data_IF_239061847931
#
_entry.id   IF_239061847931
#
_cell.length_a   1.000
_cell.length_b   1.000
_cell.length_c   1.000
_cell.angle_alpha   90.00
_cell.angle_beta   90.00
_cell.angle_gamma   90.00
#
_symmetry.space_group_name_H-M   'P 1'
#
loop_
_entity.id
_entity.type
_entity.pdbx_description
1 polymer ?
#
# COMPACT_ATOMS: atom_id res chain seq x y z
N UNK A 1 -16.74 -4.57 -19.77
CA UNK A 1 -16.64 -6.20 -20.04
C UNK A 1 -15.40 -6.41 -20.46
N UNK A 2 -14.22 -6.24 -19.43
CA UNK A 2 -12.84 -7.08 -19.56
C UNK A 2 -12.77 -8.06 -18.96
N UNK A 3 -13.49 -8.98 -18.89
CA UNK A 3 -13.71 -10.67 -18.60
C UNK A 3 -11.92 -11.19 -18.72
N UNK A 4 -11.20 -10.90 -17.67
CA UNK A 4 -9.82 -11.63 -17.12
C UNK A 4 -9.26 -12.20 -18.40
N UNK A 5 -8.91 -11.49 -19.78
CA UNK A 5 -8.26 -12.58 -20.65
C UNK A 5 -7.19 -13.63 -20.06
N UNK A 6 -7.16 -14.53 -20.40
CA UNK A 6 -5.81 -15.19 -19.95
C UNK A 6 -4.65 -14.70 -20.19
N UNK A 7 -4.38 -14.31 -21.76
CA UNK A 7 -3.47 -13.53 -21.98
C UNK A 7 -3.25 -12.35 -21.53
N UNK A 8 -3.59 -11.67 -20.19
CA UNK A 8 -3.22 -10.50 -19.34
C UNK A 8 -2.85 -11.29 -18.33
N UNK A 9 -2.79 -12.35 -17.69
CA UNK A 9 -2.65 -12.54 -16.83
C UNK A 9 -0.91 -13.29 -17.02
N UNK A 10 -0.67 -13.69 -18.36
CA UNK A 10 0.66 -13.91 -18.04
C UNK A 10 1.70 -12.59 -18.19
N UNK A 11 1.34 -11.59 -18.50
CA UNK A 11 1.82 -9.84 -18.34
C UNK A 11 1.80 -9.85 -16.73
N UNK A 12 0.74 -10.37 -15.70
CA UNK A 12 0.70 -9.62 -14.50
C UNK A 12 1.74 -9.72 -13.90
N UNK A 13 2.67 -8.85 -13.27
CA UNK A 13 3.47 -9.21 -12.10
C UNK A 13 2.98 -9.29 -10.65
N UNK A 14 1.65 -8.64 -10.22
CA UNK A 14 0.71 -9.08 -8.88
C UNK A 14 0.29 -10.26 -9.25
N UNK A 15 0.35 -10.83 -7.51
CA UNK A 15 0.35 -12.25 -7.32
C UNK A 15 -1.23 -11.91 -6.43
N UNK A 16 -1.30 -10.78 -6.17
CA UNK A 16 -3.10 -10.04 -5.37
C UNK A 16 -3.65 -9.90 -6.62
N UNK A 17 -4.82 -9.37 -5.65
CA UNK A 17 -5.94 -7.59 -6.56
C UNK A 17 -5.71 -7.04 -5.37
N UNK A 18 -4.57 -6.98 -4.78
CA UNK A 18 -4.63 -5.41 -4.41
C UNK A 18 -3.80 -4.37 -5.68
N UNK A 19 -4.32 -3.02 -5.29
CA UNK A 19 -3.85 -2.05 -6.13
C UNK A 19 -2.41 -1.09 -4.99
N UNK A 20 -1.78 -0.36 -5.62
CA UNK A 20 -1.04 0.54 -4.90
C UNK A 20 -1.96 1.43 -3.99
N UNK A 21 -3.23 1.87 -4.58
CA UNK A 21 -4.29 2.59 -3.55
C UNK A 21 -5.07 2.05 -2.57
N UNK A 22 -4.68 0.68 -2.26
CA UNK A 22 -5.30 -0.22 -1.39
C UNK A 22 -4.45 0.57 -0.26
N UNK A 23 -3.40 0.73 -0.27
CA UNK A 23 -2.88 1.28 1.01
C UNK A 23 -2.29 2.99 0.54
N UNK A 24 -1.96 3.27 -0.43
CA UNK A 24 -1.68 4.64 -0.90
C UNK A 24 -2.44 5.67 -1.43
N UNK A 25 -3.83 6.20 -0.23
CA UNK A 25 -4.61 6.41 -0.95
C UNK A 25 -4.81 7.66 -1.90
N UNK A 26 -5.81 7.69 -2.74
CA UNK A 26 -6.45 8.72 -3.59
C UNK A 26 -4.68 8.72 -4.68
N UNK A 27 -4.37 7.72 -5.19
CA UNK A 27 -3.09 7.39 -6.21
C UNK A 27 -1.87 7.81 -5.79
N UNK A 28 -1.46 7.67 -3.80
CA UNK A 28 -0.42 8.53 -2.84
C UNK A 28 -0.74 9.85 -2.71
N UNK A 29 -1.60 10.63 -3.11
CA UNK A 29 -1.79 12.17 -3.14
C UNK A 29 -2.21 11.80 -1.65
N UNK A 30 -2.38 11.81 -0.72
CA UNK A 30 -2.71 12.06 0.74
C UNK A 30 -1.83 12.08 1.75
N UNK A 31 -1.10 13.26 2.40
CA UNK A 31 -0.22 13.57 3.26
C UNK A 31 -0.50 12.51 4.63
N UNK A 32 0.26 12.12 5.18
CA UNK A 32 0.27 10.87 6.20
C UNK A 32 -0.45 9.47 5.77
N UNK A 33 -0.18 9.09 4.81
CA UNK A 33 -0.99 7.63 4.43
C UNK A 33 0.24 7.56 3.39
N UNK A 34 1.41 7.50 3.42
CA UNK A 34 2.35 7.06 3.00
C UNK A 34 2.08 7.51 1.27
N UNK A 35 1.91 8.96 1.28
CA UNK A 35 1.92 9.52 -0.13
C UNK A 35 3.43 9.44 -1.13
N UNK A 36 2.83 9.13 -2.18
CA UNK A 36 3.93 9.46 -3.31
C UNK A 36 4.20 10.83 -3.63
N UNK A 37 3.94 11.82 -3.10
CA UNK A 37 4.45 12.99 -2.77
C UNK A 37 5.76 13.94 -2.96
N UNK A 38 6.88 13.84 -3.86
CA UNK A 38 8.40 14.20 -3.56
C UNK A 38 8.91 12.77 -3.40
N UNK A 39 8.69 11.52 -3.57
CA UNK A 39 9.12 10.30 -3.16
C UNK A 39 10.16 10.31 -4.26
N UNK A 40 10.10 11.14 -5.69
CA UNK A 40 10.95 10.74 -6.36
C UNK A 40 12.51 11.91 -5.89
N UNK A 41 12.54 12.81 -5.24
CA UNK A 41 13.17 13.47 -4.96
C UNK A 41 14.12 12.88 -3.72
N UNK A 42 13.74 11.78 -3.34
CA UNK A 42 14.54 11.12 -2.58
C UNK A 42 15.22 9.76 -2.70
N UNK A 43 15.37 9.56 -4.07
CA UNK A 43 15.90 7.83 -4.50
C UNK A 43 17.18 8.58 -5.02
N UNK A 44 18.10 7.64 -5.46
CA UNK A 44 18.17 6.48 -4.72
C UNK A 44 18.63 7.08 -3.21
N UNK A 45 18.26 5.54 -2.47
CA UNK A 45 18.32 5.51 -0.82
C UNK A 45 18.90 4.36 -0.40
N UNK A 46 19.92 4.47 1.01
CA UNK A 46 20.04 2.96 1.66
C UNK A 46 18.79 2.45 1.77
N UNK A 47 19.10 1.19 1.70
CA UNK A 47 17.91 0.54 2.29
C UNK A 47 18.39 -0.90 3.35
N UNK A 48 18.08 -0.84 4.70
CA UNK A 48 18.44 -1.44 5.92
C UNK A 48 17.75 -3.08 5.21
N UNK A 49 16.94 -3.46 4.41
CA UNK A 49 16.66 -4.74 4.54
C UNK A 49 17.42 -5.43 3.20
N UNK A 50 18.22 -4.77 2.44
CA UNK A 50 18.83 -5.43 1.72
C UNK A 50 20.30 -5.23 1.69
N UNK A 51 20.75 -3.85 2.81
CA UNK A 51 22.02 -3.51 3.18
C UNK A 51 23.13 -2.90 1.89
N UNK A 52 21.95 -1.82 1.70
CA UNK A 52 22.49 -1.21 -0.20
C UNK A 52 21.41 0.04 -0.32
N UNK A 53 22.11 0.24 -1.63
CA UNK A 53 21.53 1.64 -1.73
C UNK A 53 20.42 1.31 -3.09
N UNK A 54 19.41 1.17 -3.31
CA UNK A 54 18.34 0.94 -3.91
C UNK A 54 17.83 2.36 -4.89
N UNK A 55 17.05 1.95 -6.19
CA UNK A 55 16.71 2.78 -6.79
C UNK A 55 15.20 2.89 -6.37
N UNK A 56 14.19 3.93 -6.98
CA UNK A 56 12.82 3.99 -6.48
C UNK A 56 12.37 2.94 -7.05
N UNK A 57 12.73 2.51 -8.70
CA UNK A 57 11.93 1.06 -9.18
C UNK A 57 12.54 -0.17 -8.53
N UNK A 58 13.36 -0.14 -7.78
CA UNK A 58 13.63 -1.54 -6.72
C UNK A 58 12.70 -1.27 -5.40
N UNK A 59 12.13 -0.06 -5.35
CA UNK A 59 11.67 0.30 -3.86
C UNK A 59 10.14 -0.14 -4.43
N UNK A 60 9.68 0.06 -5.76
CA UNK A 60 8.40 -0.48 -6.36
C UNK A 60 8.14 -2.03 -6.26
N UNK A 61 9.67 -2.79 -7.20
CA UNK A 61 9.63 -4.11 -6.85
C UNK A 61 9.17 -4.52 -5.73
N UNK A 62 10.22 -4.03 -4.60
CA UNK A 62 10.15 -4.22 -3.29
C UNK A 62 8.67 -4.70 -2.54
N UNK A 63 7.70 -4.02 -3.03
CA UNK A 63 6.26 -3.59 -3.07
C UNK A 63 5.19 -4.94 -3.78
N UNK A 64 5.43 -4.68 -4.85
CA UNK A 64 5.39 -6.18 -5.80
C UNK A 64 6.01 -7.39 -5.32
N UNK A 65 6.57 -7.48 -5.00
CA UNK A 65 6.89 -8.81 -4.10
C UNK A 65 6.37 -9.21 -3.07
N UNK A 66 5.54 -8.10 -1.80
CA UNK A 66 5.65 -8.51 -0.74
C UNK A 66 3.96 -7.83 -0.81
N UNK A 67 3.50 -6.28 -0.97
CA UNK A 67 2.18 -6.41 -0.75
C UNK A 67 1.24 -6.61 -1.58
N UNK A 68 2.07 -6.78 -3.15
CA UNK A 68 0.77 -7.47 -4.42
C UNK A 68 1.56 -8.87 -4.50
N UNK A 69 1.47 -9.29 -3.26
CA UNK A 69 2.26 -10.62 -3.58
C UNK A 69 3.06 -11.19 -4.69
N UNK A 70 3.51 -10.76 -5.77
CA UNK A 70 4.17 -10.66 -7.49
C UNK A 70 5.37 -11.07 -6.82
N UNK A 71 5.84 -10.53 -8.39
CA UNK A 71 6.87 -11.02 -8.50
C UNK A 71 7.72 -9.40 -9.42
N UNK A 72 9.32 -9.68 -9.14
CA UNK A 72 9.76 -8.34 -9.54
C UNK A 72 9.34 -7.99 -11.16
N UNK A 73 9.49 -6.57 -11.55
CA UNK A 73 8.87 -6.55 -12.48
C UNK A 73 10.62 -5.75 -13.33
N UNK A 74 11.15 -6.04 -14.76
CA UNK A 74 12.45 -5.15 -15.26
C UNK A 74 12.15 -4.33 -15.34
N UNK A 75 13.21 -3.18 -15.18
CA UNK A 75 12.53 -1.82 -14.51
C UNK A 75 12.97 -0.91 -16.31
N UNK A 76 12.96 -1.28 -17.22
CA UNK A 76 12.36 -0.60 -18.66
C UNK A 76 11.19 -0.89 -19.05
N UNK A 77 10.47 -1.59 -18.40
CA UNK A 77 9.03 -1.70 -18.67
C UNK A 77 8.43 -1.04 -18.91
N UNK A 78 7.30 -0.81 -19.87
CA UNK A 78 6.34 0.28 -20.25
C UNK A 78 5.54 0.39 -18.67
N UNK A 79 5.28 -0.25 -17.69
CA UNK A 79 4.70 -0.23 -16.45
C UNK A 79 5.26 0.16 -15.58
N UNK A 80 6.44 -0.62 -15.35
CA UNK A 80 7.55 0.11 -14.42
C UNK A 80 7.82 2.34 -14.80
N UNK A 81 8.17 2.35 -16.42
CA UNK A 81 7.85 3.81 -16.83
C UNK A 81 7.00 4.44 -16.38
N UNK A 82 5.83 3.53 -16.58
CA UNK A 82 4.72 5.10 -16.10
C UNK A 82 4.61 5.09 -14.61
N UNK A 83 4.32 3.87 -13.89
CA UNK A 83 4.77 4.29 -12.84
C UNK A 83 5.86 5.70 -11.90
N UNK A 84 6.78 5.15 -12.35
CA UNK A 84 8.00 6.33 -12.65
C UNK A 84 7.37 7.78 -12.69
N UNK A 85 7.11 7.10 -13.63
CA UNK A 85 6.72 9.34 -14.20
C UNK A 85 5.49 9.66 -13.71
N UNK A 86 4.52 8.70 -12.98
CA UNK A 86 3.50 9.29 -12.07
C UNK A 86 4.17 9.88 -11.22
N UNK A 87 5.36 8.94 -10.18
CA UNK A 87 5.91 9.61 -9.07
C UNK A 87 6.40 10.64 -9.17
N UNK A 88 7.66 11.11 -10.40
CA UNK A 88 7.98 11.64 -11.11
C UNK A 88 7.07 13.44 -10.58
N UNK A 89 6.21 13.42 -11.45
CA UNK A 89 4.84 14.31 -12.14
C UNK A 89 4.26 14.92 -10.54
N UNK A 90 4.12 13.84 -9.77
CA UNK A 90 3.77 13.97 -8.02
C UNK A 90 4.62 15.05 -7.09
N UNK A 91 5.48 14.90 -7.71
CA UNK A 91 6.64 15.23 -7.47
C UNK A 91 7.80 16.64 -8.01
N UNK A 92 7.13 17.08 -8.66
CA UNK A 92 7.49 18.51 -9.49
C UNK A 92 7.65 19.76 -8.29
N UNK A 93 8.50 20.70 -8.26
CA UNK A 93 8.84 21.62 -7.48
C UNK A 93 9.24 21.32 -6.11
N UNK A 94 9.26 19.56 -6.04
CA UNK A 94 10.23 18.93 -4.89
C UNK A 94 12.06 19.39 -4.75
N UNK A 95 12.48 20.09 -4.22
CA UNK A 95 14.39 19.89 -4.68
C UNK A 95 14.48 18.18 -4.05
N UNK A 96 15.07 17.74 -4.90
CA UNK A 96 16.73 16.72 -4.70
C UNK A 96 16.50 16.85 -3.32
N UNK A 97 16.83 15.43 -2.53
CA UNK A 97 17.13 15.39 -0.95
C UNK A 97 16.03 16.39 -0.06
N UNK A 98 15.05 16.67 -0.72
CA UNK A 98 14.05 17.73 0.39
C UNK A 98 13.41 16.11 1.25
N UNK A 99 13.17 16.35 2.38
CA UNK A 99 11.98 15.84 3.05
C UNK A 99 10.73 16.58 3.22
N UNK A 100 9.54 16.15 2.54
CA UNK A 100 8.13 16.85 2.90
C UNK A 100 7.20 16.02 3.85
N UNK A 101 6.81 17.13 4.38
CA UNK A 101 6.15 16.83 5.33
C UNK A 101 4.47 15.86 5.31
N UNK A 102 4.68 14.65 6.10
CA UNK A 102 3.48 13.91 5.71
C UNK A 102 3.46 13.53 4.49
N UNK A 103 4.77 12.87 4.23
CA UNK A 103 5.15 12.01 3.08
C UNK A 103 5.17 10.55 2.96
N UNK A 104 5.58 10.42 4.74
CA UNK A 104 5.06 8.84 5.34
C UNK A 104 3.88 8.63 5.99
N UNK A 105 3.88 7.77 6.92
CA UNK A 105 3.20 7.86 8.06
C UNK A 105 3.04 8.61 9.07
N UNK A 106 2.50 9.00 9.76
CA UNK A 106 2.39 9.88 11.10
C UNK A 106 3.31 9.32 12.04
N UNK A 107 4.21 9.65 12.70
CA UNK A 107 4.89 9.00 13.63
C UNK A 107 3.85 8.93 14.70
N UNK A 108 3.66 7.49 15.86
CA UNK A 108 3.05 8.07 16.87
C UNK A 108 3.64 7.48 18.12
N UNK A 109 3.07 7.74 19.14
CA UNK A 109 4.00 6.80 20.37
C UNK A 109 3.23 6.00 20.29
N UNK A 110 4.02 4.85 20.54
CA UNK A 110 4.16 3.17 21.08
C UNK A 110 3.73 2.95 22.36
N UNK A 111 3.09 2.22 22.36
CA UNK A 111 2.60 1.35 23.48
C UNK A 111 3.35 0.10 24.25
N UNK A 112 4.29 0.60 25.31
CA UNK A 112 5.47 -0.51 25.63
C UNK A 112 4.42 -1.94 25.94
N UNK A 113 3.47 -1.93 25.31
CA UNK A 113 2.41 -3.19 26.21
C UNK A 113 2.13 -4.17 24.76
N UNK A 114 2.05 -5.68 24.91
CA UNK A 114 1.86 -6.59 23.92
C UNK A 114 0.03 -6.12 24.02
N UNK A 115 0.29 -6.37 22.26
CA UNK A 115 -1.46 -6.26 21.50
C UNK A 115 -2.07 -7.28 21.78
N UNK A 116 -3.33 -7.19 22.52
CA UNK A 116 -4.33 -8.49 22.79
C UNK A 116 -5.65 -8.55 21.83
N UNK A 117 -5.17 -9.88 21.33
CA UNK A 117 -6.06 -9.89 19.74
C UNK A 117 -7.45 -10.55 20.15
N UNK A 118 -7.80 -10.45 21.54
CA UNK A 118 -9.56 -10.99 22.07
C UNK A 118 -9.66 -9.58 21.50
N UNK A 119 -9.20 -8.69 22.32
CA UNK A 119 -9.95 -6.82 22.65
C UNK A 119 -9.64 -6.57 20.99
N UNK A 120 -8.74 -6.73 19.98
CA UNK A 120 -8.67 -6.52 18.89
C UNK A 120 -9.47 -7.09 18.16
N UNK A 121 -10.06 -8.46 18.09
CA UNK A 121 -11.24 -8.62 17.70
C UNK A 121 -12.60 -7.83 17.64
N UNK A 122 -13.13 -7.89 19.52
CA UNK A 122 -14.00 -7.40 19.58
C UNK A 122 -14.18 -5.64 18.82
N UNK A 123 -12.97 -4.81 18.81
CA UNK A 123 -12.88 -3.19 18.08
C UNK A 123 -12.58 -3.65 16.59
N UNK A 124 -12.51 -5.01 15.81
CA UNK A 124 -12.19 -5.13 14.53
C UNK A 124 -13.86 -4.99 14.42
N UNK A 125 -14.64 -5.97 14.61
CA UNK A 125 -16.13 -6.20 14.79
C UNK A 125 -16.60 -4.67 14.38
N UNK A 126 -16.65 -3.77 15.37
CA UNK A 126 -17.32 -2.64 15.97
C UNK A 126 -16.61 -1.77 14.79
N UNK A 127 -15.57 -1.72 14.35
CA UNK A 127 -15.04 -0.52 13.51
C UNK A 127 -14.68 -0.92 12.16
N UNK A 128 -14.43 -2.03 12.00
CA UNK A 128 -13.52 -2.82 10.55
C UNK A 128 -14.10 -3.64 9.53
N UNK A 129 -15.07 -4.04 10.09
CA UNK A 129 -15.88 -5.29 9.51
C UNK A 129 -16.99 -4.48 8.24
N UNK A 130 -17.35 -3.28 8.94
CA UNK A 130 -18.26 -2.87 8.40
C UNK A 130 -18.03 -2.47 6.72
N UNK A 131 -16.65 -1.98 6.68
CA UNK A 131 -16.08 -2.23 5.43
C UNK A 131 -15.14 -3.73 4.86
N UNK A 132 -14.33 -3.73 5.79
CA UNK A 132 -13.56 -5.02 5.42
C UNK A 132 -14.32 -6.76 5.44
N UNK A 133 -15.70 -6.48 6.03
CA UNK A 133 -16.69 -7.94 6.47
C UNK A 133 -16.06 -8.50 7.47
N UNK A 134 -16.94 -9.34 7.98
CA UNK A 134 -16.54 -10.01 9.33
C UNK A 134 -15.02 -11.11 9.20
N UNK A 135 -14.91 -11.73 8.07
CA UNK A 135 -14.26 -12.60 7.59
C UNK A 135 -12.37 -11.83 7.27
N UNK A 136 -12.92 -10.18 6.85
CA UNK A 136 -11.43 -9.76 6.57
C UNK A 136 -11.38 -10.29 5.34
N UNK A 137 -12.07 -10.46 4.47
CA UNK A 137 -11.83 -10.97 2.90
C UNK A 137 -11.81 -9.93 1.90
N UNK A 138 -12.89 -8.62 2.41
CA UNK A 138 -13.09 -7.20 1.79
C UNK A 138 -14.12 -7.52 1.13
N UNK A 139 -14.33 -6.19 0.08
CA UNK A 139 -15.30 -6.22 -0.50
C UNK A 139 -15.12 -5.91 -1.85
N UNK A 140 -15.58 -6.66 -2.55
CA UNK A 140 -15.09 -6.57 -3.88
C UNK A 140 -15.69 -5.31 -5.15
N UNK A 141 -15.02 -5.28 -5.27
CA UNK A 141 -15.67 -3.42 -6.56
C UNK A 141 -16.51 -4.30 -7.75
N UNK A 142 -17.51 -3.93 -8.13
CA UNK A 142 -18.83 -4.44 -9.13
C UNK A 142 -17.92 -3.92 -9.97
N UNK A 143 -17.99 -2.56 -10.25
CA UNK A 143 -17.50 -1.69 -11.31
C UNK A 143 -16.08 -2.23 -12.06
N UNK A 144 -15.81 -3.09 -13.18
CA UNK A 144 -14.83 -3.72 -13.44
C UNK A 144 -13.62 -2.70 -14.04
N UNK A 145 -14.01 -1.29 -13.95
CA UNK A 145 -13.36 -0.11 -14.59
C UNK A 145 -11.75 0.31 -13.66
N UNK A 146 -12.02 -0.34 -12.19
CA UNK A 146 -11.37 0.86 -11.12
C UNK A 146 -10.52 -0.60 -10.48
N UNK A 147 -10.14 0.15 -9.28
CA UNK A 147 -9.80 -0.97 -8.64
C UNK A 147 -10.48 -2.58 -8.37
N UNK A 148 -9.73 -3.59 -7.89
CA UNK A 148 -10.68 -4.59 -7.69
C UNK A 148 -11.29 -4.67 -6.73
N UNK A 149 -10.88 -4.53 -5.62
CA UNK A 149 -11.25 -4.15 -4.37
C UNK A 149 -11.79 -2.75 -4.02
N UNK A 150 -13.36 -2.58 -3.72
CA UNK A 150 -13.65 -0.92 -2.35
C UNK A 150 -13.26 -0.66 -1.34
N UNK A 151 -13.20 -2.38 -0.60
CA UNK A 151 -12.42 -2.55 0.90
C UNK A 151 -11.52 -3.82 0.24
N UNK A 152 -10.13 -3.53 0.30
CA UNK A 152 -9.17 -4.63 0.48
C UNK A 152 -9.04 -5.33 1.55
N UNK A 153 -9.13 -7.01 1.06
CA UNK A 153 -8.72 -7.73 2.42
C UNK A 153 -7.26 -7.69 3.06
N UNK A 154 -7.70 -7.93 4.37
CA UNK A 154 -6.90 -7.01 5.41
C UNK A 154 -5.97 -8.60 5.57
N UNK A 155 -6.45 -9.79 5.33
CA UNK A 155 -6.13 -11.61 6.09
C UNK A 155 -6.53 -11.91 4.60
N UNK A 156 -5.77 -13.56 4.26
CA UNK A 156 -6.02 -14.38 3.62
C UNK A 156 -5.29 -14.17 2.19
N UNK A 157 -5.56 -14.89 1.06
CA UNK A 157 -4.70 -15.60 -0.44
C UNK A 157 -4.70 -14.18 -0.96
N UNK A 158 -5.58 -13.39 -0.92
CA UNK A 158 -5.65 -12.32 -1.60
C UNK A 158 -4.73 -10.96 -1.04
N UNK A 159 -5.14 -11.20 -0.40
CA UNK A 159 -4.11 -9.77 0.78
C UNK A 159 -2.55 -9.92 1.08
N UNK A 160 -1.91 -8.58 1.06
CA UNK A 160 -0.44 -8.54 1.55
C UNK A 160 0.38 -10.03 1.86
N UNK A 161 1.63 -10.18 1.67
CA UNK A 161 1.94 -11.46 2.17
C UNK A 161 2.74 -11.19 3.32
N UNK A 162 3.24 -11.86 4.15
CA UNK A 162 4.40 -11.66 5.90
C UNK A 162 5.63 -11.13 5.20
N UNK A 163 5.88 -10.57 4.41
CA UNK A 163 7.08 -9.82 4.07
C UNK A 163 6.86 -8.34 3.99
N UNK A 164 5.53 -8.24 3.92
CA UNK A 164 4.95 -6.53 3.48
C UNK A 164 5.51 -5.91 4.83
N UNK A 165 5.35 -4.55 4.55
CA UNK A 165 5.29 -3.74 5.75
C UNK A 165 4.17 -3.80 6.63
N UNK A 166 2.86 -3.93 6.16
CA UNK A 166 1.73 -3.82 6.77
C UNK A 166 1.59 -5.18 7.48
N UNK A 167 1.99 -6.12 7.21
CA UNK A 167 2.16 -7.23 8.60
C UNK A 167 2.68 -7.04 9.64
N UNK A 168 3.93 -5.81 9.89
CA UNK A 168 4.32 -5.78 11.31
C UNK A 168 3.34 -4.41 12.03
N UNK A 169 2.87 -5.50 13.39
CA UNK A 169 2.18 -4.70 14.08
C UNK A 169 2.55 -3.01 14.30
N UNK A 170 3.60 -2.43 14.05
CA UNK A 170 4.44 -1.56 14.37
C UNK A 170 4.04 -0.70 13.06
N UNK A 171 4.14 -1.02 12.16
CA UNK A 171 3.46 -0.19 11.05
C UNK A 171 1.74 -0.04 10.65
N UNK A 172 0.79 -1.18 10.76
CA UNK A 172 -0.54 -1.51 10.72
C UNK A 172 -1.02 -0.31 11.60
N UNK A 173 -0.66 -0.18 12.62
CA UNK A 173 -0.49 0.77 13.68
C UNK A 173 -0.72 2.55 13.16
N UNK A 174 -0.02 2.62 12.98
CA UNK A 174 0.19 3.75 12.18
C UNK A 174 -1.04 4.51 11.17
N UNK A 175 -1.27 3.37 10.43
CA UNK A 175 -2.32 3.08 9.53
C UNK A 175 -3.73 3.19 10.09
N UNK A 176 -3.76 2.38 10.50
CA UNK A 176 -5.16 2.36 11.55
C UNK A 176 -5.96 4.00 12.17
N UNK A 177 -4.47 4.68 12.92
CA UNK A 177 -4.94 5.58 13.34
C UNK A 177 -4.98 7.01 12.21
N UNK A 178 -5.01 6.80 11.24
CA UNK A 178 -5.72 8.05 10.04
C UNK A 178 -6.16 7.20 8.76
N UNK A 179 -6.45 6.16 8.81
CA UNK A 179 -6.96 5.55 7.24
C UNK A 179 -8.46 5.23 7.80
N UNK A 180 -8.60 4.46 8.94
CA UNK A 180 -9.73 4.05 9.14
C UNK A 180 -10.72 4.83 10.01
N UNK A 181 -10.29 5.61 11.03
CA UNK A 181 -10.89 6.85 11.56
C UNK A 181 -11.93 8.08 10.70
N UNK A 182 -11.35 7.65 9.70
CA UNK A 182 -12.54 9.10 8.62
C UNK A 182 -13.91 8.71 8.95
N UNK A 183 -14.53 7.90 9.39
CA UNK A 183 -15.87 7.49 9.28
C UNK A 183 -16.21 8.13 10.61
N UNK A 184 -16.63 9.37 10.78
CA UNK A 184 -17.38 9.82 11.73
C UNK A 184 -18.92 9.73 11.34
N UNK A 185 -19.56 8.95 11.72
CA UNK A 185 -21.11 8.90 11.66
C UNK A 185 -21.33 10.61 12.27
N UNK A 186 -21.48 11.03 11.03
CA UNK A 186 -22.98 12.38 11.57
C UNK A 186 -24.23 11.04 11.71
#
# INVERSE_FOLDING_TARGET
>A
MWVHKPKILKKRFAGNNLSCSSCHANGGSVQNQSGFVGIWARFPQYNARGDKVITLADRINGCFERSTNGKRMPSDTPEMKAMLTYMQWLSQGVPVGAKIEGQGLKKIDFILKAADPKKGKAIYMDKCAVCHQENGLGLKNEDSTGAYYLYPPLWGDDSYNTGAGMYRLSKLLLILKKICLKVRLT
#
